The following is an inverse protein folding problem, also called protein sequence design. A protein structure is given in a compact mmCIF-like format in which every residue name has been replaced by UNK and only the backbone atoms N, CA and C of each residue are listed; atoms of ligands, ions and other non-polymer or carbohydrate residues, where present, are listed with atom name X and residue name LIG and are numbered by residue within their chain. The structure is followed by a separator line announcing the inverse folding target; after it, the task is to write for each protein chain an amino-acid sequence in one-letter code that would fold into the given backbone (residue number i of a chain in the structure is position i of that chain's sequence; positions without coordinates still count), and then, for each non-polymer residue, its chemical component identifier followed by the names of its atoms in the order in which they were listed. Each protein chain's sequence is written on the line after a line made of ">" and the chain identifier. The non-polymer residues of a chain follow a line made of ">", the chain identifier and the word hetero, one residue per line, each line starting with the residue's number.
data_IF_352715922716
#
_entry.id   IF_352715922716
#
_cell.length_a   1.000
_cell.length_b   1.000
_cell.length_c   1.000
_cell.angle_alpha   90.00
_cell.angle_beta   90.00
_cell.angle_gamma   90.00
#
_symmetry.space_group_name_H-M   'P 1'
#
loop_
_entity.id
_entity.type
_entity.pdbx_description
1 polymer ?
#
# COMPACT_ATOMS: atom_id res chain seq x y z
N UNK A 1 -13.83 13.46 27.31
CA UNK A 1 -14.09 12.17 26.36
C UNK A 1 -14.57 11.29 27.02
N UNK A 2 -14.53 10.64 28.03
CA UNK A 2 -14.51 9.57 29.17
C UNK A 2 -16.04 9.07 29.42
N UNK A 3 -17.05 10.16 29.47
CA UNK A 3 -18.28 10.09 29.92
C UNK A 3 -19.19 10.10 29.24
N UNK A 4 -19.11 10.64 27.84
CA UNK A 4 -19.53 9.99 26.77
C UNK A 4 -19.60 8.76 26.14
N UNK A 5 -18.36 8.14 26.35
CA UNK A 5 -18.32 6.36 26.19
C UNK A 5 -19.09 5.71 27.49
N UNK A 6 -18.78 6.12 28.23
CA UNK A 6 -19.41 5.61 28.77
C UNK A 6 -21.20 5.68 29.25
N UNK A 7 -21.66 6.52 29.12
CA UNK A 7 -23.83 6.81 28.75
C UNK A 7 -23.94 5.86 27.38
N UNK A 8 -22.74 5.88 25.96
CA UNK A 8 -22.77 4.84 25.12
C UNK A 8 -23.28 3.15 25.64
N UNK A 9 -22.52 3.12 26.21
CA UNK A 9 -22.00 1.74 27.02
C UNK A 9 -22.96 1.23 27.49
N UNK A 10 -23.71 2.39 28.32
CA UNK A 10 -24.65 2.16 28.81
C UNK A 10 -26.24 1.90 28.41
N UNK A 11 -25.97 2.67 27.69
CA UNK A 11 -27.30 2.69 26.28
C UNK A 11 -27.62 1.62 25.40
N UNK A 12 -26.11 1.42 25.35
CA UNK A 12 -26.27 0.18 24.36
C UNK A 12 -26.50 -1.33 24.47
N UNK A 13 -27.44 -1.88 23.85
CA UNK A 13 -27.93 -3.09 23.83
C UNK A 13 -27.11 -4.35 24.28
N UNK A 14 -27.05 -5.15 25.31
CA UNK A 14 -26.22 -6.23 25.66
C UNK A 14 -26.44 -7.49 24.81
N UNK A 15 -25.56 -7.53 23.64
CA UNK A 15 -25.68 -8.66 23.07
C UNK A 15 -25.89 -9.95 23.58
N UNK A 16 -26.31 -10.26 22.94
CA UNK A 16 -26.45 -12.30 23.54
C UNK A 16 -25.30 -12.87 23.79
N UNK A 17 -25.11 -14.05 23.91
CA UNK A 17 -23.69 -14.59 23.47
C UNK A 17 -23.41 -14.92 22.19
N UNK A 18 -24.40 -15.17 21.74
CA UNK A 18 -24.58 -15.72 20.13
C UNK A 18 -24.10 -14.61 19.17
N UNK A 19 -24.77 -13.40 19.62
CA UNK A 19 -24.05 -12.16 18.97
C UNK A 19 -23.23 -11.73 19.25
N UNK A 20 -22.85 -11.52 20.35
CA UNK A 20 -21.63 -11.40 20.67
C UNK A 20 -20.72 -12.22 19.71
N UNK A 21 -20.48 -13.68 19.57
CA UNK A 21 -19.85 -14.41 19.04
C UNK A 21 -19.79 -14.11 17.35
N UNK A 22 -21.19 -14.20 16.91
CA UNK A 22 -21.03 -13.70 15.51
C UNK A 22 -20.71 -12.36 15.11
N UNK A 23 -20.66 -11.28 15.99
CA UNK A 23 -20.19 -9.80 15.68
C UNK A 23 -18.52 -10.15 16.10
N UNK A 24 -18.23 -10.76 16.72
CA UNK A 24 -16.47 -11.25 17.05
C UNK A 24 -15.79 -12.22 15.95
N UNK A 25 -16.71 -13.11 15.05
CA UNK A 25 -15.87 -13.54 14.02
C UNK A 25 -15.79 -12.73 12.52
N UNK A 26 -17.08 -11.83 12.59
CA UNK A 26 -17.20 -10.77 11.32
C UNK A 26 -15.97 -9.43 11.38
N UNK A 27 -15.81 -9.12 13.18
CA UNK A 27 -14.80 -8.25 13.44
C UNK A 27 -12.95 -8.75 13.18
N UNK A 28 -13.02 -10.14 13.11
CA UNK A 28 -12.08 -11.43 12.78
C UNK A 28 -11.59 -11.32 11.68
N UNK A 29 -12.73 -11.49 10.47
CA UNK A 29 -13.02 -11.80 8.76
C UNK A 29 -12.46 -10.23 8.78
N UNK A 30 -12.96 -9.12 8.56
CA UNK A 30 -12.69 -7.79 8.36
C UNK A 30 -10.81 -7.49 8.73
N UNK A 31 -10.69 -7.87 9.80
CA UNK A 31 -9.21 -7.67 9.87
C UNK A 31 -8.08 -8.35 9.14
N UNK A 32 -8.62 -9.89 8.95
CA UNK A 32 -8.13 -10.63 7.98
C UNK A 32 -8.01 -10.04 6.73
N UNK A 33 -8.79 -10.05 6.54
CA UNK A 33 -9.05 -8.89 4.98
C UNK A 33 -8.17 -7.56 4.85
N UNK A 34 -8.29 -6.82 5.96
CA UNK A 34 -7.88 -5.78 6.14
C UNK A 34 -6.18 -5.87 5.91
N UNK A 35 -5.25 -6.88 6.80
CA UNK A 35 -4.11 -7.33 6.79
C UNK A 35 -3.50 -8.16 5.56
N UNK A 36 -4.54 -8.95 5.09
CA UNK A 36 -4.49 -9.21 3.37
C UNK A 36 -3.86 -8.18 2.68
N UNK A 37 -4.46 -7.18 2.61
CA UNK A 37 -4.84 -5.97 1.56
C UNK A 37 -3.31 -5.16 1.89
N UNK A 38 -2.90 -4.58 3.27
CA UNK A 38 -2.22 -4.42 3.53
C UNK A 38 -0.32 -5.05 3.45
N UNK A 39 -0.53 -6.27 3.81
CA UNK A 39 0.55 -7.25 3.41
C UNK A 39 0.85 -6.86 1.29
N UNK A 40 0.10 -7.14 0.63
CA UNK A 40 -0.28 -6.89 -1.05
C UNK A 40 0.06 -5.82 -1.20
N UNK A 41 -0.15 -4.56 -0.07
CA UNK A 41 0.72 -3.20 -0.88
C UNK A 41 2.28 -3.33 -0.38
N UNK A 42 2.76 -4.01 0.82
CA UNK A 42 3.56 -4.04 0.98
C UNK A 42 4.72 -4.86 0.27
N UNK A 43 4.28 -5.96 -0.31
CA UNK A 43 4.49 -6.76 -1.28
C UNK A 43 5.21 -5.89 -2.56
N UNK A 44 3.81 -5.03 -2.96
CA UNK A 44 4.50 -4.20 -4.23
C UNK A 44 5.35 -3.16 -3.88
N UNK A 45 5.26 -2.48 -2.51
CA UNK A 45 6.22 -1.55 -2.76
C UNK A 45 7.55 -2.40 -2.40
N UNK A 46 8.00 -3.62 -2.12
CA UNK A 46 9.64 -4.28 -2.01
C UNK A 46 9.41 -4.34 -3.22
N UNK A 47 8.78 -4.82 -4.44
CA UNK A 47 9.09 -5.03 -5.74
C UNK A 47 9.97 -3.71 -6.59
N UNK A 48 9.03 -2.78 -6.01
CA UNK A 48 9.51 -1.49 -6.19
C UNK A 48 10.95 -1.52 -5.78
N UNK A 49 11.02 -1.20 -4.59
CA UNK A 49 12.39 -0.76 -3.80
C UNK A 49 13.36 -1.84 -4.45
N UNK A 50 13.02 -2.85 -4.63
CA UNK A 50 14.01 -4.21 -5.19
C UNK A 50 14.71 -3.79 -6.99
N UNK A 51 13.40 -2.73 -7.47
CA UNK A 51 14.24 -2.47 -8.56
C UNK A 51 15.05 -1.29 -8.79
N UNK A 52 14.51 -0.17 -7.10
CA UNK A 52 15.33 1.21 -7.27
C UNK A 52 16.63 0.76 -7.05
N UNK A 53 17.14 -0.23 -6.20
CA UNK A 53 18.26 -1.29 -5.40
C UNK A 53 18.68 -1.69 -6.52
N UNK A 54 18.54 -2.37 -7.56
CA UNK A 54 18.76 -2.92 -8.64
C UNK A 54 19.41 -2.14 -9.85
N UNK A 55 18.79 -0.52 -9.65
CA UNK A 55 18.98 0.34 -10.58
C UNK A 55 19.98 1.10 -9.81
N UNK A 56 20.24 1.55 -8.85
CA UNK A 56 21.41 2.07 -8.47
C UNK A 56 22.24 1.39 -8.04
N UNK A 57 22.60 0.08 -7.89
CA UNK A 57 23.80 -0.88 -7.84
C UNK A 57 24.23 -0.45 -9.24
N UNK A 58 23.40 -0.59 -10.52
CA UNK A 58 23.79 -0.73 -11.54
C UNK A 58 24.70 0.53 -12.09
N UNK A 59 23.86 0.97 -11.99
CA UNK A 59 24.64 2.97 -12.03
C UNK A 59 26.06 3.20 -10.76
N UNK A 60 25.67 2.92 -9.71
CA UNK A 60 27.31 2.76 -8.49
C UNK A 60 28.70 2.02 -9.23
N UNK A 61 27.87 0.63 -9.83
CA UNK A 61 29.29 -0.18 -10.28
C UNK A 61 30.43 0.71 -11.39
N UNK A 62 30.21 1.54 -11.34
CA UNK A 62 31.64 2.23 -12.01
C UNK A 62 32.96 3.06 -11.53
N UNK A 63 33.51 2.16 -11.96
CA UNK A 63 35.08 2.16 -11.43
C UNK A 63 35.63 3.72 -12.09
N UNK A 64 35.27 3.63 -13.19
CA UNK A 64 35.63 5.32 -13.81
C UNK A 64 34.20 6.33 -14.08
N UNK A 65 34.03 7.27 -13.09
CA UNK A 65 33.34 8.17 -13.98
C UNK A 65 33.66 9.18 -14.63
N UNK A 66 33.47 9.19 -15.74
CA UNK A 66 34.14 10.80 -16.41
C UNK A 66 32.80 11.51 -16.78
N UNK A 67 33.52 12.64 -16.49
CA UNK A 67 32.37 13.53 -16.05
C UNK A 67 32.26 14.52 -17.40
N UNK A 68 32.95 14.40 -18.59
CA UNK A 68 32.89 15.04 -19.75
C UNK A 68 31.83 14.64 -21.09
N UNK A 69 31.39 13.32 -20.47
CA UNK A 69 30.34 12.90 -21.06
C UNK A 69 28.66 13.30 -20.22
N UNK A 70 28.39 14.29 -21.27
CA UNK A 70 27.12 14.58 -20.91
C UNK A 70 25.72 13.52 -20.21
N UNK A 71 25.42 13.52 -18.72
CA UNK A 71 24.87 12.67 -18.62
C UNK A 71 23.69 12.94 -18.85
N UNK A 72 23.20 13.12 -19.66
CA UNK A 72 21.75 13.45 -20.49
C UNK A 72 22.00 12.56 -21.40
N UNK A 73 22.72 12.27 -21.66
CA UNK A 73 23.15 11.25 -23.10
C UNK A 73 23.33 10.03 -22.83
N UNK A 74 23.85 9.96 -21.65
CA UNK A 74 23.88 8.63 -21.14
C UNK A 74 23.07 7.44 -21.49
N UNK A 75 23.04 6.64 -22.15
CA UNK A 75 22.24 5.70 -22.72
C UNK A 75 21.96 4.92 -21.38
N UNK A 76 22.97 4.69 -20.21
CA UNK A 76 22.68 3.77 -19.09
C UNK A 76 21.48 4.96 -18.40
N UNK A 77 21.84 6.07 -18.15
CA UNK A 77 21.28 7.17 -17.34
C UNK A 77 19.93 6.62 -17.88
N UNK A 78 19.22 7.03 -19.04
CA UNK A 78 18.66 7.25 -19.88
C UNK A 78 17.52 6.09 -19.50
N UNK A 79 18.20 4.86 -19.66
CA UNK A 79 17.50 3.31 -19.43
C UNK A 79 16.74 2.97 -17.90
N UNK A 80 17.69 3.72 -16.89
CA UNK A 80 17.91 3.86 -15.63
C UNK A 80 16.11 4.46 -15.62
N UNK A 81 15.95 5.82 -16.07
CA UNK A 81 14.83 6.73 -15.85
C UNK A 81 13.89 5.93 -16.67
N UNK A 82 13.95 5.29 -17.41
CA UNK A 82 12.82 4.38 -18.17
C UNK A 82 12.72 3.44 -17.31
N UNK A 83 13.29 2.62 -16.82
CA UNK A 83 12.82 1.34 -15.76
C UNK A 83 12.34 1.92 -14.39
N UNK A 84 12.87 2.72 -13.96
CA UNK A 84 12.73 3.39 -12.90
C UNK A 84 11.04 4.17 -13.07
N UNK A 85 10.76 4.87 -14.40
CA UNK A 85 9.16 5.32 -14.34
C UNK A 85 8.18 4.02 -14.72
N UNK A 86 8.77 3.18 -15.48
CA UNK A 86 7.60 1.80 -16.19
C UNK A 86 7.66 0.82 -14.42
N UNK A 87 8.38 0.37 -13.64
CA UNK A 87 8.05 0.31 -12.49
C UNK A 87 7.34 1.06 -11.77
N UNK A 88 7.16 2.10 -11.18
CA UNK A 88 6.55 3.22 -10.36
C UNK A 88 4.97 3.28 -10.95
N UNK A 89 4.94 2.94 -12.37
CA UNK A 89 3.57 2.80 -13.54
C UNK A 89 2.64 1.50 -12.93
N UNK A 90 3.76 0.61 -12.99
CA UNK A 90 3.35 -0.81 -13.02
C UNK A 90 3.19 -1.20 -11.07
N UNK A 91 3.73 -0.43 -10.00
CA UNK A 91 3.36 -0.40 -8.71
C UNK A 91 2.29 0.26 -8.53
N UNK A 92 2.24 1.69 -8.86
CA UNK A 92 0.82 2.06 -8.84
C UNK A 92 -0.44 1.52 -9.26
N UNK A 93 -0.41 0.81 -10.84
CA UNK A 93 -1.85 0.33 -11.32
C UNK A 93 -2.45 -0.90 -10.29
N UNK A 94 -0.58 -1.57 -9.37
CA UNK A 94 -0.91 -2.91 -9.06
C UNK A 94 -1.87 -2.23 -7.40
N UNK A 95 -1.55 -1.55 -6.87
CA UNK A 95 -1.64 -0.51 -6.15
C UNK A 95 -3.27 -0.53 -5.89
N UNK A 96 -3.58 0.52 -7.28
CA UNK A 96 -5.02 0.75 -7.09
C UNK A 96 -5.89 -0.64 -7.96
N UNK A 97 -5.31 -1.50 -8.33
CA UNK A 97 -6.62 -2.61 -8.26
C UNK A 97 -6.66 -3.18 -7.17
N UNK A 98 -5.18 -3.75 -6.45
CA UNK A 98 -5.62 -3.97 -5.04
C UNK A 98 -6.73 -3.23 -4.06
N UNK A 99 -6.72 -2.08 -3.59
CA UNK A 99 -7.53 -1.01 -3.00
C UNK A 99 -9.07 -1.39 -3.69
N UNK A 100 -9.17 -1.05 -5.14
CA UNK A 100 -10.15 -1.51 -5.18
C UNK A 100 -10.80 -2.73 -5.12
N UNK A 101 -10.29 -3.63 -5.31
CA UNK A 101 -11.13 -5.28 -5.25
C UNK A 101 -11.36 -5.29 -3.39
N UNK A 102 -10.09 -4.67 -2.68
CA UNK A 102 -10.49 -4.38 -1.25
C UNK A 102 -11.98 -4.09 -1.01
N UNK A 103 -11.71 -2.33 -1.66
CA UNK A 103 -13.08 -1.51 -0.90
C UNK A 103 -13.85 -2.50 -1.65
N UNK A 104 -14.14 -2.91 -2.62
CA UNK A 104 -15.48 -4.10 -3.47
C UNK A 104 -15.66 -4.76 -1.85
N UNK A 105 -15.20 -5.66 -1.31
CA UNK A 105 -15.58 -6.49 -0.66
C UNK A 105 -16.16 -5.94 0.62
N UNK A 106 -15.85 -5.15 0.52
CA UNK A 106 -16.44 -4.06 2.24
C UNK A 106 -17.63 -3.29 1.76
N UNK A 107 -17.84 -2.73 0.98
CA UNK A 107 -18.87 -1.84 0.51
C UNK A 107 -18.84 -0.72 1.39
N UNK A 108 -17.53 -0.05 1.57
CA UNK A 108 -17.18 1.11 1.91
C UNK A 108 -17.33 2.54 1.33
N UNK A 109 -18.45 2.48 2.41
CA UNK A 109 -18.84 4.15 1.61
C UNK A 109 -17.77 4.79 1.08
N UNK A 110 -17.87 5.48 0.14
CA UNK A 110 -16.95 6.38 -0.10
C UNK A 110 -16.47 8.08 0.53
N UNK A 111 -16.69 7.38 2.11
CA UNK A 111 -16.25 8.77 3.22
C UNK A 111 -15.62 9.38 2.52
N UNK A 112 -14.54 10.15 2.00
CA UNK A 112 -13.60 10.90 1.21
C UNK A 112 -12.54 10.49 2.56
N UNK A 113 -12.25 9.32 1.94
CA UNK A 113 -11.12 8.17 2.77
C UNK A 113 -9.25 9.15 2.52
N UNK A 114 -8.75 9.87 3.02
CA UNK A 114 -6.94 9.84 2.49
C UNK A 114 -6.99 9.27 1.42
N UNK A 115 -6.49 9.96 0.32
CA UNK A 115 -5.58 9.05 -0.52
C UNK A 115 -5.01 8.03 -0.42
N UNK A 116 -5.28 6.90 -0.05
CA UNK A 116 -4.65 5.45 0.09
C UNK A 116 -3.45 4.75 -0.81
N UNK A 117 -2.92 6.15 -1.47
CA UNK A 117 -1.79 5.89 -2.40
C UNK A 117 -0.69 6.33 -1.43
N UNK A 118 -0.14 4.78 -0.96
CA UNK A 118 1.44 4.91 -0.63
C UNK A 118 2.32 4.88 -1.35
N UNK A 119 1.70 4.69 -2.80
CA UNK A 119 3.29 5.08 -3.58
C UNK A 119 2.64 6.19 -4.71
#
# INVERSE_FOLDING_TARGET
>A
MTRVRLQRAKAARRLSLGELREEKLRQWERQESENRFYHTCLDIFCDLAATVINVAQTLSSQDMFEPEINPVSDHRVLQAVQTLRTALEQSREREARVEFEWKKQWNVPRVGAPSTRWI
#
